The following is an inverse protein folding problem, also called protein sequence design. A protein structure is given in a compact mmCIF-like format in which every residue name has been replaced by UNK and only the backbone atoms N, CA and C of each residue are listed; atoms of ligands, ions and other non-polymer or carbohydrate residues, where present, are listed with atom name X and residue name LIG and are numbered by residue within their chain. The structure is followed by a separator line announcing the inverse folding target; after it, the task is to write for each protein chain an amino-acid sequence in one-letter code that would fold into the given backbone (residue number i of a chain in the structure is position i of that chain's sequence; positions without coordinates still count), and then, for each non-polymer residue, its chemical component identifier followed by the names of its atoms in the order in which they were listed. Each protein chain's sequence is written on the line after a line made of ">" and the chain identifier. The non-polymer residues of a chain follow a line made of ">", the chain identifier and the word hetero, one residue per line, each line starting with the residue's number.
data_IF_310777685854
#
_entry.id   IF_310777685854
#
_cell.length_a   1.000
_cell.length_b   1.000
_cell.length_c   1.000
_cell.angle_alpha   90.00
_cell.angle_beta   90.00
_cell.angle_gamma   90.00
#
_symmetry.space_group_name_H-M   'P 1'
#
loop_
_entity.id
_entity.type
_entity.pdbx_description
1 polymer ?
#
# COMPACT_ATOMS: atom_id res chain seq x y z
N UNK A 1 -15.10 -24.18 6.45
CA UNK A 1 -14.63 -22.90 5.31
C UNK A 1 -15.68 -21.91 5.22
N UNK A 2 -15.36 -20.24 6.16
CA UNK A 2 -15.80 -19.39 6.52
C UNK A 2 -16.73 -18.78 5.40
N UNK A 3 -17.94 -18.59 5.62
CA UNK A 3 -18.33 -17.74 4.22
C UNK A 3 -17.92 -16.34 3.76
N UNK A 4 -17.27 -15.75 4.89
CA UNK A 4 -16.35 -14.27 5.23
C UNK A 4 -15.35 -14.42 4.23
N UNK A 5 -14.57 -15.72 4.21
CA UNK A 5 -13.29 -16.38 3.42
C UNK A 5 -13.61 -16.25 2.15
N UNK A 6 -14.73 -16.78 2.15
CA UNK A 6 -15.24 -16.90 -0.29
C UNK A 6 -15.69 -15.68 -0.33
N UNK A 7 -15.93 -14.57 0.70
CA UNK A 7 -16.88 -12.87 0.45
C UNK A 7 -14.98 -12.41 0.09
N UNK A 8 -14.10 -12.62 1.05
CA UNK A 8 -13.01 -12.05 0.58
C UNK A 8 -12.00 -12.22 -0.06
N UNK A 9 -11.83 -13.69 -0.78
CA UNK A 9 -11.56 -13.97 -2.45
C UNK A 9 -12.23 -13.46 -3.24
N UNK A 10 -13.64 -13.44 -3.40
CA UNK A 10 -14.47 -13.00 -4.15
C UNK A 10 -14.01 -11.43 -4.35
N UNK A 11 -13.93 -10.72 -3.47
CA UNK A 11 -13.99 -8.94 -3.63
C UNK A 11 -12.30 -8.85 -3.95
N UNK A 12 -11.38 -9.57 -3.35
CA UNK A 12 -10.10 -9.17 -4.36
C UNK A 12 -9.85 -9.63 -5.93
N UNK A 13 -10.78 -10.47 -6.05
CA UNK A 13 -10.95 -10.74 -7.62
C UNK A 13 -12.01 -10.03 -8.30
N UNK A 14 -13.05 -8.98 -7.60
CA UNK A 14 -13.93 -8.50 -8.31
C UNK A 14 -13.97 -6.57 -7.94
N UNK A 15 -13.05 -6.19 -8.30
CA UNK A 15 -13.06 -4.40 -8.53
C UNK A 15 -13.85 -4.18 -9.65
N UNK A 16 -14.78 -3.49 -9.73
CA UNK A 16 -15.14 -2.91 -10.84
C UNK A 16 -14.26 -1.51 -11.45
N UNK A 17 -14.54 -1.10 -12.64
CA UNK A 17 -13.65 0.14 -13.51
C UNK A 17 -14.16 1.25 -12.79
N UNK A 18 -15.42 1.60 -12.03
CA UNK A 18 -16.33 2.30 -11.84
C UNK A 18 -16.34 2.64 -10.21
N UNK A 19 -15.40 2.10 -9.56
CA UNK A 19 -15.51 2.76 -8.31
C UNK A 19 -15.24 4.09 -7.95
N UNK A 20 -16.11 4.62 -7.78
CA UNK A 20 -15.99 6.07 -7.42
C UNK A 20 -15.38 6.75 -6.01
N UNK A 21 -15.11 5.93 -4.97
CA UNK A 21 -14.07 5.40 -4.49
C UNK A 21 -12.77 5.91 -4.70
N UNK A 22 -12.37 5.48 -5.50
CA UNK A 22 -10.80 5.78 -6.55
C UNK A 22 -11.07 6.81 -7.05
N UNK A 23 -11.82 7.37 -8.31
CA UNK A 23 -12.82 8.89 -9.10
C UNK A 23 -12.88 9.90 -7.92
N UNK A 24 -13.04 9.80 -6.98
CA UNK A 24 -13.17 10.52 -5.73
C UNK A 24 -12.16 11.63 -5.17
N UNK A 25 -10.71 10.44 -5.50
CA UNK A 25 -9.54 10.91 -4.51
C UNK A 25 -9.25 12.16 -5.30
N UNK A 26 -10.05 13.31 -5.26
CA UNK A 26 -10.00 14.51 -5.37
C UNK A 26 -8.17 15.17 -5.05
N UNK A 27 -8.04 16.08 -6.39
CA UNK A 27 -6.32 16.56 -6.08
C UNK A 27 -6.35 16.92 -4.38
N UNK A 28 -5.27 16.14 -3.71
CA UNK A 28 -5.33 15.97 -3.02
C UNK A 28 -3.47 17.06 -3.18
N UNK A 29 -2.80 17.83 -2.63
CA UNK A 29 -2.15 18.63 -2.79
C UNK A 29 -0.74 17.52 -3.00
N UNK A 30 0.13 18.11 -3.98
CA UNK A 30 1.36 17.39 -4.63
C UNK A 30 2.63 17.30 -4.00
N UNK A 31 2.71 16.52 -3.18
CA UNK A 31 3.86 16.60 -2.89
C UNK A 31 4.72 16.30 -4.05
N UNK A 32 6.24 16.85 -4.43
CA UNK A 32 6.75 16.39 -5.95
C UNK A 32 7.27 15.26 -5.66
N UNK A 33 6.83 14.40 -6.86
CA UNK A 33 7.57 13.16 -7.28
C UNK A 33 9.20 13.12 -7.16
N UNK A 34 10.15 12.04 -6.73
CA UNK A 34 11.08 12.22 -6.87
C UNK A 34 11.39 12.00 -8.89
N UNK A 35 11.93 12.97 -9.33
CA UNK A 35 12.51 12.74 -10.75
C UNK A 35 12.76 11.17 -11.04
N UNK A 36 11.91 10.62 -11.90
CA UNK A 36 12.48 8.85 -12.52
C UNK A 36 13.34 8.96 -12.52
N UNK A 37 14.06 10.00 -14.04
CA UNK A 37 15.49 9.95 -14.64
C UNK A 37 16.62 9.80 -13.69
N UNK A 38 16.21 10.63 -12.47
CA UNK A 38 17.23 11.34 -11.41
C UNK A 38 17.58 10.06 -10.53
N UNK A 39 16.74 9.27 -9.84
CA UNK A 39 16.72 8.26 -9.05
C UNK A 39 17.00 7.12 -9.86
N UNK A 40 16.50 6.98 -11.32
CA UNK A 40 17.32 5.66 -11.91
C UNK A 40 18.94 5.88 -12.01
N UNK A 41 19.04 7.16 -12.24
CA UNK A 41 20.62 7.39 -12.77
C UNK A 41 21.27 7.14 -11.20
N UNK A 42 20.75 7.52 -10.21
CA UNK A 42 21.33 7.25 -8.54
C UNK A 42 21.27 5.51 -8.09
N UNK A 43 20.38 4.76 -8.82
CA UNK A 43 20.02 3.33 -8.97
C UNK A 43 21.39 3.06 -9.98
N UNK A 44 21.76 3.27 -10.96
CA UNK A 44 22.85 2.67 -11.63
C UNK A 44 24.19 2.51 -10.96
N UNK A 45 24.32 3.65 -9.85
CA UNK A 45 25.92 4.29 -9.57
C UNK A 45 26.29 2.86 -9.02
N UNK A 46 27.37 2.19 -9.12
CA UNK A 46 27.99 1.28 -8.34
C UNK A 46 27.84 0.67 -6.89
N UNK A 47 27.80 2.25 -6.25
CA UNK A 47 27.72 2.00 -4.74
C UNK A 47 25.96 1.83 -4.49
N UNK A 48 25.42 2.25 -5.08
CA UNK A 48 24.01 2.01 -4.80
C UNK A 48 23.13 0.86 -5.22
N UNK A 49 23.82 -0.34 -5.68
CA UNK A 49 23.44 -1.43 -6.31
C UNK A 49 22.79 -1.97 -4.99
N UNK A 50 23.63 -2.40 -4.50
CA UNK A 50 23.41 -3.02 -3.18
C UNK A 50 21.82 -2.37 -1.96
N UNK A 51 21.57 -0.80 -2.05
CA UNK A 51 20.48 -0.54 -1.90
C UNK A 51 18.71 -0.46 -2.63
N UNK A 52 19.36 -0.89 -3.96
CA UNK A 52 18.14 -0.85 -4.73
C UNK A 52 17.84 -2.26 -4.53
N UNK A 53 18.73 -3.14 -4.96
CA UNK A 53 17.82 -4.56 -4.19
C UNK A 53 17.19 -4.92 -3.37
N UNK A 54 17.95 -4.43 -1.81
CA UNK A 54 17.20 -4.11 -0.42
C UNK A 54 15.85 -3.56 -0.92
N UNK A 55 16.16 -2.02 -1.43
CA UNK A 55 15.13 -0.92 -1.03
C UNK A 55 13.58 -1.59 -1.84
N UNK A 56 14.04 -2.70 -3.45
CA UNK A 56 13.03 -3.56 -3.89
C UNK A 56 12.34 -4.24 -3.26
N UNK A 57 12.74 -4.85 -1.78
CA UNK A 57 12.19 -6.00 -1.35
C UNK A 57 11.28 -5.21 -0.23
N UNK A 58 11.55 -4.00 0.20
CA UNK A 58 10.52 -3.02 0.91
C UNK A 58 9.43 -2.85 0.29
N UNK A 59 9.77 -2.12 -1.04
CA UNK A 59 8.80 -1.76 -1.70
C UNK A 59 7.86 -2.49 -1.99
N UNK A 60 8.53 -3.67 -2.62
CA UNK A 60 7.04 -4.69 -3.21
C UNK A 60 6.60 -5.17 -2.02
N UNK A 61 7.12 -5.25 -0.80
CA UNK A 61 6.27 -5.13 0.70
C UNK A 61 5.38 -4.89 1.09
N UNK A 62 5.75 -3.10 1.20
CA UNK A 62 4.67 -1.91 1.20
C UNK A 62 3.25 -1.97 -0.19
N UNK A 63 4.05 -2.30 -1.39
CA UNK A 63 2.84 -2.29 -2.34
C UNK A 63 1.81 -3.50 -1.92
N UNK A 64 2.52 -4.59 -1.11
CA UNK A 64 1.40 -5.56 -0.93
C UNK A 64 0.42 -5.47 0.23
N UNK A 65 1.24 -4.50 1.46
CA UNK A 65 0.54 -4.26 2.48
C UNK A 65 -0.42 -3.20 2.26
N UNK A 66 -0.34 -1.90 1.33
CA UNK A 66 -1.29 -1.33 1.27
C UNK A 66 -2.32 -1.77 0.19
N UNK A 67 -2.00 -2.44 -0.50
CA UNK A 67 -2.93 -2.86 -1.39
C UNK A 67 -4.07 -3.89 -0.45
N UNK A 68 -3.55 -4.97 0.87
CA UNK A 68 -4.46 -5.70 1.42
C UNK A 68 -5.13 -4.81 2.57
N UNK A 69 -4.54 -3.68 3.23
CA UNK A 69 -5.16 -2.70 4.17
C UNK A 69 -5.99 -2.37 3.30
N UNK A 70 -6.50 -1.54 2.15
CA UNK A 70 -7.07 -0.85 1.31
C UNK A 70 -8.33 -1.86 1.15
N UNK A 71 -7.82 -3.23 0.79
CA UNK A 71 -9.18 -3.95 0.60
C UNK A 71 -9.75 -4.68 1.80
N UNK A 72 -8.92 -4.69 3.40
CA UNK A 72 -9.96 -4.67 4.61
C UNK A 72 -10.75 -3.57 4.52
N UNK A 73 -10.22 -2.17 4.30
CA UNK A 73 -10.89 -0.77 5.18
C UNK A 73 -12.38 -1.09 3.93
N UNK A 74 -12.57 -1.58 2.66
CA UNK A 74 -13.46 -1.73 1.95
C UNK A 74 -14.21 -2.69 2.83
N UNK A 75 -13.43 -4.56 3.02
CA UNK A 75 -14.44 -4.77 3.77
C UNK A 75 -15.28 -4.53 4.92
N UNK A 76 -14.49 -3.67 5.63
CA UNK A 76 -14.61 -2.98 6.88
C UNK A 76 -15.88 -2.36 6.31
N UNK A 77 -16.03 -1.22 5.61
CA UNK A 77 -17.15 -0.42 5.57
C UNK A 77 -18.65 -1.04 4.99
N UNK A 78 -18.23 -2.10 4.13
CA UNK A 78 -19.26 -3.12 3.27
C UNK A 78 -20.19 -3.93 4.40
N UNK A 79 -19.20 -4.31 5.14
CA UNK A 79 -20.19 -5.59 6.18
C UNK A 79 -20.29 -5.04 7.87
N UNK A 80 -19.76 -3.68 7.89
CA UNK A 80 -19.84 -3.30 9.16
C UNK A 80 -19.77 -4.64 10.71
N UNK A 81 -18.95 -5.70 9.95
CA UNK A 81 -18.30 -6.80 10.98
C UNK A 81 -17.57 -6.85 11.83
N UNK A 82 -17.50 -6.82 12.89
CA UNK A 82 -16.08 -6.70 14.17
C UNK A 82 -15.23 -8.45 13.50
N UNK A 83 -15.74 -9.23 13.28
CA UNK A 83 -15.60 -10.68 12.75
C UNK A 83 -14.68 -10.28 11.86
N UNK A 84 -13.90 -9.05 10.87
CA UNK A 84 -13.19 -8.63 10.12
C UNK A 84 -11.95 -8.81 10.70
N UNK A 85 -11.86 -8.60 12.37
CA UNK A 85 -10.63 -8.15 13.00
C UNK A 85 -9.81 -9.57 13.71
N UNK A 86 -10.95 -10.87 13.91
CA UNK A 86 -10.30 -11.97 14.23
C UNK A 86 -10.02 -12.73 12.48
N UNK A 87 -9.84 -12.65 11.61
CA UNK A 87 -9.29 -12.84 10.71
C UNK A 87 -7.67 -13.20 10.61
N UNK A 88 -7.84 -14.37 10.29
CA UNK A 88 -5.78 -14.79 10.55
C UNK A 88 -5.51 -14.03 9.20
N UNK A 89 -5.93 -13.48 8.31
CA UNK A 89 -5.59 -12.72 7.57
C UNK A 89 -5.35 -10.92 7.82
N UNK A 90 -6.05 -10.71 8.68
CA UNK A 90 -5.08 -9.45 9.81
C UNK A 90 -4.25 -9.77 10.49
N UNK A 91 -4.15 -10.88 11.17
CA UNK A 91 -2.52 -11.09 11.67
C UNK A 91 -1.63 -10.76 10.63
N UNK A 92 -1.69 -11.91 9.24
CA UNK A 92 -0.96 -12.02 8.12
C UNK A 92 0.06 -10.82 8.12
N UNK A 93 -0.91 -9.23 7.80
CA UNK A 93 -0.80 -8.27 7.43
C UNK A 93 -0.38 -7.36 8.56
N UNK A 94 -0.02 -7.68 9.84
CA UNK A 94 0.39 -7.15 11.15
C UNK A 94 2.07 -7.61 10.90
N UNK A 95 2.25 -8.80 10.92
CA UNK A 95 3.44 -9.56 10.60
C UNK A 95 4.39 -9.53 9.50
N UNK A 96 3.70 -9.09 7.65
CA UNK A 96 4.15 -8.51 7.15
C UNK A 96 4.51 -7.32 7.70
N UNK A 97 3.96 -6.04 7.79
CA UNK A 97 4.12 -4.89 8.11
C UNK A 97 5.13 -4.86 9.12
N UNK A 98 5.90 -5.67 10.22
CA UNK A 98 6.76 -5.70 11.34
C UNK A 98 8.21 -5.82 10.76
N UNK A 99 7.74 -7.09 9.50
CA UNK A 99 8.64 -7.49 9.13
C UNK A 99 9.18 -6.15 7.79
N UNK A 100 8.65 -5.32 7.55
CA UNK A 100 8.72 -4.38 6.35
C UNK A 100 9.41 -3.58 7.07
N UNK A 101 8.81 -2.91 8.44
CA UNK A 101 9.81 -1.98 9.53
C UNK A 101 11.33 -2.55 9.84
N UNK A 102 11.45 -3.99 10.15
CA UNK A 102 12.84 -4.80 10.52
C UNK A 102 13.82 -4.54 9.21
N UNK A 103 13.41 -4.66 7.94
CA UNK A 103 13.94 -4.85 6.80
C UNK A 103 13.95 -3.36 6.83
N UNK A 104 13.17 -2.14 5.95
CA UNK A 104 13.36 -0.54 6.34
C UNK A 104 14.70 -0.28 7.55
N UNK A 105 14.68 -0.53 8.40
CA UNK A 105 15.41 -0.30 9.25
C UNK A 105 17.01 -0.74 9.51
N UNK A 106 17.15 -1.93 8.58
CA UNK A 106 18.21 -2.38 8.16
C UNK A 106 18.74 -1.70 6.67
N UNK A 107 18.17 -1.21 6.06
CA UNK A 107 18.33 -0.22 4.33
C UNK A 107 19.17 0.72 4.97
N UNK A 108 20.54 0.93 4.72
CA UNK A 108 21.43 2.19 4.66
C UNK A 108 21.46 2.64 3.16
N UNK A 109 20.77 4.10 2.87
CA UNK A 109 20.64 4.66 1.98
C UNK A 109 22.05 5.45 1.82
N UNK A 110 22.74 6.04 0.80
CA UNK A 110 23.85 6.30 0.47
C UNK A 110 23.04 7.83 0.09
N UNK A 111 23.59 9.21 0.13
CA UNK A 111 23.21 10.50 0.50
C UNK A 111 22.33 11.01 -0.89
N UNK A 112 22.46 10.19 -2.20
CA UNK A 112 21.39 10.55 -3.13
C UNK A 112 20.77 10.31 -2.85
N UNK A 113 20.41 9.05 -2.50
CA UNK A 113 18.72 8.07 -2.26
C UNK A 113 18.45 8.04 -0.84
N UNK A 114 19.00 8.92 -0.16
CA UNK A 114 18.18 9.40 1.65
C UNK A 114 16.82 10.26 1.58
N UNK A 115 16.65 10.45 0.45
CA UNK A 115 15.06 11.21 0.26
C UNK A 115 13.77 9.82 -0.03
N UNK A 116 14.65 8.74 -0.82
CA UNK A 116 13.65 7.64 -1.43
C UNK A 116 13.51 6.87 0.00
N UNK A 117 14.63 6.74 1.04
CA UNK A 117 14.48 5.88 2.01
C UNK A 117 13.37 6.57 2.93
N UNK A 118 13.08 7.81 2.69
CA UNK A 118 12.25 8.97 3.76
C UNK A 118 10.78 8.34 3.61
N UNK A 119 10.94 8.19 2.27
CA UNK A 119 9.56 8.22 1.26
C UNK A 119 9.04 6.60 1.70
N UNK A 120 9.93 5.62 1.64
CA UNK A 120 9.74 4.29 2.28
C UNK A 120 9.01 4.42 3.46
N UNK A 121 9.71 5.27 4.46
CA UNK A 121 9.41 4.77 5.40
C UNK A 121 8.05 5.74 5.88
N UNK A 122 8.14 7.02 5.00
CA UNK A 122 6.47 7.65 5.41
C UNK A 122 5.39 6.40 5.18
N UNK A 123 5.60 5.72 3.69
CA UNK A 123 4.93 5.06 3.52
C UNK A 123 4.48 3.60 4.46
N UNK A 124 5.42 3.22 5.24
CA UNK A 124 5.37 2.46 6.41
C UNK A 124 4.87 2.94 7.66
N UNK A 125 4.95 4.23 8.27
CA UNK A 125 4.23 4.60 9.07
C UNK A 125 3.02 4.98 8.92
N UNK A 126 2.39 5.36 7.63
CA UNK A 126 1.03 5.50 7.22
C UNK A 126 0.70 3.65 7.28
N UNK A 127 1.29 2.81 6.77
CA UNK A 127 0.51 1.55 7.02
C UNK A 127 -0.01 0.84 8.64
N UNK A 128 1.09 1.56 9.36
CA UNK A 128 0.82 1.13 10.98
C UNK A 128 -0.08 2.22 11.63
N UNK A 129 0.20 3.10 11.26
CA UNK A 129 -1.28 3.98 11.54
C UNK A 129 -2.77 3.32 11.09
N UNK A 130 -2.48 2.69 9.85
CA UNK A 130 -4.11 1.95 9.65
C UNK A 130 -4.28 1.02 10.02
N UNK A 131 -3.29 0.07 10.67
CA UNK A 131 -3.39 -0.89 11.56
C UNK A 131 -3.93 -0.90 12.66
N UNK A 132 -3.57 0.32 13.25
CA UNK A 132 -3.85 0.89 14.81
C UNK A 132 -5.09 1.25 14.15
N UNK A 133 -5.89 2.45 13.28
CA UNK A 133 -7.24 2.43 13.11
C UNK A 133 -8.06 1.40 13.14
N UNK A 134 -7.75 0.24 12.30
CA UNK A 134 -8.50 -0.68 12.26
C UNK A 134 -8.83 -1.84 13.49
N UNK A 135 -7.81 -2.20 14.27
CA UNK A 135 -7.94 -2.38 15.81
C UNK A 135 -8.98 -1.46 16.35
N UNK A 136 -8.89 -0.16 16.43
CA UNK A 136 -10.32 0.27 17.28
C UNK A 136 -11.72 0.33 16.48
N UNK A 137 -11.72 -0.53 15.78
CA UNK A 137 -12.95 -0.98 15.01
C UNK A 137 -13.61 -2.01 15.88
N UNK A 138 -13.17 -2.22 16.56
CA UNK A 138 -13.35 -3.12 17.85
C UNK A 138 -14.86 -2.25 18.82
N UNK A 139 -14.30 -1.15 18.82
CA UNK A 139 -15.08 -0.84 19.82
C UNK A 139 -16.03 0.29 19.05
N UNK A 140 -17.78 0.07 18.87
CA UNK A 140 -18.81 0.64 18.27
C UNK A 140 -19.29 2.42 18.00
N UNK A 141 -18.57 2.77 19.23
CA UNK A 141 -18.55 3.69 19.37
C UNK A 141 -17.81 4.91 18.16
N UNK A 142 -16.77 4.38 17.93
CA UNK A 142 -15.78 5.34 17.30
C UNK A 142 -15.22 4.25 15.89
N UNK A 143 -16.82 3.37 15.35
CA UNK A 143 -16.29 3.09 13.83
C UNK A 143 -16.09 3.84 12.56
N UNK A 144 -17.10 4.59 12.60
CA UNK A 144 -16.73 5.72 11.21
C UNK A 144 -15.55 6.83 11.08
N UNK A 145 -15.32 6.90 12.58
CA UNK A 145 -14.00 8.16 12.43
C UNK A 145 -12.78 7.19 12.27
N UNK A 146 -12.65 5.77 12.90
CA UNK A 146 -11.57 5.41 12.63
C UNK A 146 -11.36 4.51 11.30
N UNK A 147 -12.48 4.73 10.37
CA UNK A 147 -12.50 4.19 9.25
C UNK A 147 -12.29 5.15 8.19
N UNK A 148 -12.76 6.45 8.39
CA UNK A 148 -12.27 7.75 7.47
C UNK A 148 -10.84 7.52 8.06
N UNK A 149 -10.47 8.02 9.15
CA UNK A 149 -8.93 8.17 9.24
C UNK A 149 -8.12 6.72 9.30
N UNK A 150 -8.31 5.77 8.93
CA UNK A 150 -7.69 4.73 8.46
C UNK A 150 -7.92 5.34 6.55
N UNK A 151 -8.70 5.83 5.92
CA UNK A 151 -9.07 5.86 4.61
C UNK A 151 -7.72 7.19 4.25
N UNK A 152 -7.64 7.96 5.06
CA UNK A 152 -7.10 8.82 5.16
C UNK A 152 -5.61 8.33 4.60
N UNK A 153 -5.14 7.74 5.98
CA UNK A 153 -3.74 7.05 6.19
C UNK A 153 -3.28 6.29 4.46
N UNK A 154 -4.39 5.34 4.56
CA UNK A 154 -3.69 4.54 3.56
C UNK A 154 -3.68 5.03 1.97
N UNK A 155 -4.25 6.21 1.86
CA UNK A 155 -4.20 7.57 0.50
C UNK A 155 -2.86 7.56 0.72
N UNK A 156 -2.05 8.12 1.73
CA UNK A 156 -0.93 8.96 2.51
C UNK A 156 -0.07 7.52 1.98
N UNK A 157 0.14 6.82 2.30
CA UNK A 157 0.94 5.28 2.27
C UNK A 157 1.04 5.30 1.06
N UNK A 158 0.08 5.18 -0.26
CA UNK A 158 -0.02 5.07 -1.33
C UNK A 158 0.72 6.07 -2.31
N UNK A 159 0.42 7.45 -2.02
CA UNK A 159 0.86 8.47 -2.37
C UNK A 159 2.57 8.63 -2.23
N UNK A 160 3.12 8.42 -1.06
CA UNK A 160 4.49 8.01 -0.65
C UNK A 160 5.03 7.05 -1.44
N UNK A 161 4.36 5.68 -1.52
CA UNK A 161 5.27 4.22 -2.44
C UNK A 161 5.11 4.88 -3.65
N UNK A 162 4.01 5.56 -4.17
CA UNK A 162 3.94 5.83 -5.71
C UNK A 162 5.13 7.12 -5.97
N UNK A 163 5.66 8.08 -5.13
CA UNK A 163 6.69 8.99 -5.39
C UNK A 163 7.63 7.95 -5.51
N UNK A 164 7.76 7.12 -4.82
CA UNK A 164 9.39 6.47 -4.91
C UNK A 164 9.43 5.28 -5.99
N UNK A 165 8.05 5.19 -7.23
CA UNK A 165 8.33 3.97 -8.15
C UNK A 165 8.89 4.96 -9.30
N UNK A 166 9.84 4.03 -10.07
CA UNK A 166 10.12 4.40 -10.75
C UNK A 166 10.63 2.86 -11.87
N UNK A 167 9.73 2.73 -12.92
CA UNK A 167 9.67 1.89 -13.78
C UNK A 167 10.79 1.18 -14.36
N UNK A 168 11.93 2.45 -14.62
CA UNK A 168 13.18 1.89 -14.91
C UNK A 168 14.29 1.28 -14.16
N UNK A 169 13.92 1.23 -12.56
CA UNK A 169 14.49 1.04 -11.77
C UNK A 169 13.97 -0.46 -11.44
N UNK A 170 12.91 -1.25 -12.11
CA UNK A 170 12.55 -2.16 -11.49
C UNK A 170 11.39 -1.64 -10.33
N UNK A 171 10.82 -0.54 -10.03
CA UNK A 171 10.08 -0.24 -8.93
C UNK A 171 8.73 0.38 -9.63
N UNK A 172 8.28 -0.93 -10.39
CA UNK A 172 7.04 -0.49 -10.53
C UNK A 172 5.79 -0.34 -9.75
N UNK A 173 4.65 0.51 -9.45
CA UNK A 173 3.40 0.24 -8.81
C UNK A 173 2.52 -0.36 -10.12
N UNK A 174 1.83 -1.04 -9.89
CA UNK A 174 0.75 -1.49 -10.49
C UNK A 174 -0.14 -0.20 -10.59
N UNK A 175 0.16 -0.33 -12.26
CA UNK A 175 -1.38 0.34 -12.82
C UNK A 175 -2.48 -0.61 -12.89
N UNK A 176 -3.77 0.08 -12.67
CA UNK A 176 -4.49 -0.49 -12.40
C UNK A 176 -5.39 -0.23 -13.38
N UNK A 177 -5.21 0.60 -14.19
CA UNK A 177 -5.89 1.32 -15.21
C UNK A 177 -6.04 0.04 -16.44
N UNK A 178 -4.70 -0.81 -16.42
CA UNK A 178 -5.01 -2.15 -17.60
C UNK A 178 -4.53 -3.31 -17.11
N UNK A 179 -4.82 -3.60 -15.60
CA UNK A 179 -4.65 -5.25 -14.92
C UNK A 179 -5.84 -5.71 -14.75
N UNK A 180 -6.96 -5.89 -15.68
CA UNK A 180 -8.35 -6.88 -15.69
C UNK A 180 -8.13 -7.59 -16.67
N UNK A 181 -7.53 -8.69 -16.43
CA UNK A 181 -7.45 -10.45 -17.02
C UNK A 181 -8.56 -10.73 -17.56
N UNK A 182 -9.70 -9.84 -17.94
CA UNK A 182 -10.87 -10.32 -18.06
C UNK A 182 -11.47 -9.07 -19.30
N UNK A 183 -10.48 -8.61 -19.75
CA UNK A 183 -11.25 -7.79 -21.55
C UNK A 183 -9.66 -7.17 -22.22
N UNK A 184 -9.36 -8.34 -22.84
CA UNK A 184 -8.73 -8.02 -24.28
C UNK A 184 -9.09 -7.66 -25.24
N UNK A 185 -8.82 -6.87 -26.18
CA UNK A 185 -9.49 -6.13 -26.69
C UNK A 185 -10.42 -7.22 -28.27
N UNK A 186 -11.84 -7.43 -27.83
CA UNK A 186 -12.71 -8.61 -29.61
C UNK A 186 -12.61 -7.50 -30.16
N UNK A 187 -11.59 -7.57 -31.51
CA UNK A 187 -11.89 -7.34 -33.00
C UNK A 187 -13.14 -7.37 -33.50
#
# INVERSE_FOLDING_TARGET
>A
MSEARALFDRLVTVHRPDCELLASAGSFAATPAIDQGTLARDFESDAAGSYALAARVVFEDLRRIVGQLAGFLILARLTRRRELLDLPEMEAARQRWQKCVAALSALIAPPPLAEHRRRLEAATICCGEVLAHIEKLGRPDRTEEALDQAGDRIKEAYRALQTTASEKAGLAMVDFSHACCSCGPQH
#
